data_IF_511832398655
#
_entry.id   IF_511832398655
#
_cell.length_a   1.000
_cell.length_b   1.000
_cell.length_c   1.000
_cell.angle_alpha   90.00
_cell.angle_beta   90.00
_cell.angle_gamma   90.00
#
_symmetry.space_group_name_H-M   'P 1'
#
loop_
_entity.id
_entity.type
_entity.pdbx_description
1 polymer ?
#
# COMPACT_ATOMS: atom_id res chain seq x y z
N UNK A 1 -8.28 7.11 13.30
CA UNK A 1 -8.64 6.74 11.79
C UNK A 1 -7.57 5.26 11.92
N UNK A 2 -8.40 4.28 11.28
CA UNK A 2 -7.44 3.02 11.01
C UNK A 2 -6.86 3.03 9.60
N UNK A 3 -5.50 2.61 9.40
CA UNK A 3 -4.75 2.66 8.81
C UNK A 3 -4.39 1.51 8.13
N UNK A 4 -4.66 0.77 6.98
CA UNK A 4 -3.81 -0.46 6.44
C UNK A 4 -2.67 -0.39 5.96
N UNK A 5 -1.60 -0.68 6.38
CA UNK A 5 -0.43 -1.02 4.91
C UNK A 5 -0.08 -2.05 4.63
N UNK A 6 -0.19 -2.73 3.35
CA UNK A 6 -0.39 -3.57 2.34
C UNK A 6 1.04 -3.99 1.84
N UNK A 7 1.44 -4.85 2.46
CA UNK A 7 2.58 -5.66 1.92
C UNK A 7 2.67 -6.76 0.97
N UNK A 8 2.43 -6.41 -0.71
CA UNK A 8 2.11 -7.35 -1.52
C UNK A 8 3.10 -8.08 -2.28
N UNK A 9 4.20 -8.39 -0.99
CA UNK A 9 4.92 -9.35 -1.73
C UNK A 9 4.39 -10.71 -0.68
N UNK A 10 4.98 -11.85 -1.69
CA UNK A 10 5.53 -13.08 -1.02
C UNK A 10 6.43 -13.56 -0.85
N UNK A 11 7.52 -13.46 -1.20
CA UNK A 11 8.70 -13.75 -0.86
C UNK A 11 9.52 -12.29 -0.71
N UNK A 12 10.87 -12.88 -0.22
CA UNK A 12 11.49 -11.47 0.47
C UNK A 12 11.08 -10.75 1.55
N UNK A 13 11.75 -9.55 2.27
CA UNK A 13 11.45 -8.44 3.18
C UNK A 13 11.50 -7.61 3.23
N UNK A 14 12.34 -7.12 2.12
CA UNK A 14 12.63 -5.70 1.71
C UNK A 14 11.12 -4.31 1.80
N UNK A 15 10.06 -5.14 1.20
CA UNK A 15 8.69 -4.24 1.05
C UNK A 15 8.31 -4.05 2.59
N UNK A 16 8.24 -5.45 3.38
CA UNK A 16 7.74 -4.86 4.59
C UNK A 16 8.72 -4.29 5.35
N UNK A 17 10.25 -4.41 5.48
CA UNK A 17 11.11 -3.37 5.77
C UNK A 17 11.12 -1.74 5.58
N UNK A 18 10.53 -1.37 4.40
CA UNK A 18 10.08 -0.31 4.35
C UNK A 18 8.52 -0.06 4.50
N UNK A 19 7.41 -0.80 4.83
CA UNK A 19 6.37 -0.94 5.16
C UNK A 19 6.31 -0.53 7.21
N UNK A 20 7.67 -0.84 7.56
CA UNK A 20 7.49 -0.88 9.32
C UNK A 20 8.58 0.26 9.13
N UNK A 21 9.34 1.05 8.66
CA UNK A 21 9.77 1.70 8.93
C UNK A 21 9.01 2.93 8.04
N UNK A 22 8.27 3.52 7.72
CA UNK A 22 7.04 4.65 7.26
C UNK A 22 6.40 4.00 8.27
N UNK A 23 5.83 3.27 8.68
CA UNK A 23 5.21 3.30 10.35
C UNK A 23 5.60 3.92 11.06
N UNK A 24 6.46 4.19 11.39
CA UNK A 24 7.10 4.68 12.43
C UNK A 24 7.30 6.08 12.70
N UNK A 25 7.30 6.31 11.22
CA UNK A 25 7.14 8.00 10.67
C UNK A 25 5.75 8.33 10.70
N UNK A 26 4.85 7.54 10.14
CA UNK A 26 3.72 8.11 10.91
C UNK A 26 3.14 8.20 12.06
N UNK A 27 3.83 7.14 13.06
CA UNK A 27 3.34 7.10 14.43
C UNK A 27 4.44 8.17 14.85
N UNK A 28 5.25 8.49 14.42
CA UNK A 28 6.09 9.85 15.12
C UNK A 28 5.44 11.40 15.04
N UNK A 29 4.42 11.10 13.31
CA UNK A 29 3.42 12.25 13.18
C UNK A 29 2.06 12.64 13.28
N UNK A 30 1.80 11.58 14.16
CA UNK A 30 0.03 11.35 14.56
C UNK A 30 0.37 10.06 15.27
N UNK A 31 0.38 9.87 15.80
CA UNK A 31 0.30 8.69 17.38
C UNK A 31 -1.00 8.18 17.90
N UNK A 32 -2.32 9.01 17.00
CA UNK A 32 -3.34 9.08 17.13
C UNK A 32 -3.76 7.86 16.30
N UNK A 33 -3.31 7.72 15.08
CA UNK A 33 -3.75 6.79 13.70
C UNK A 33 -3.32 5.40 14.46
N UNK A 34 -4.34 4.37 14.01
CA UNK A 34 -4.41 3.02 14.63
C UNK A 34 -3.71 2.49 13.14
N UNK A 35 -2.40 1.98 13.22
CA UNK A 35 -2.02 1.28 12.17
C UNK A 35 -1.71 -0.47 12.10
N UNK A 36 -2.04 -1.10 11.13
CA UNK A 36 -1.96 -2.33 10.94
C UNK A 36 -1.20 -2.77 9.77
N UNK A 37 -0.70 -3.60 9.81
CA UNK A 37 0.08 -4.05 8.06
C UNK A 37 -0.61 -5.70 8.16
N UNK A 38 -1.11 -5.53 6.92
CA UNK A 38 -0.81 -6.76 6.56
C UNK A 38 -0.28 -7.61 5.46
N UNK A 39 -0.05 -8.55 5.80
CA UNK A 39 1.57 -9.07 5.00
C UNK A 39 1.09 -10.21 4.11
N UNK A 40 0.95 -9.65 2.75
CA UNK A 40 0.47 -11.49 1.97
C UNK A 40 1.37 -12.62 2.06
N UNK A 41 2.27 -12.72 2.57
CA UNK A 41 3.02 -13.69 2.67
C UNK A 41 2.11 -14.63 4.05
N UNK A 42 1.59 -14.13 4.78
CA UNK A 42 0.76 -14.33 5.83
C UNK A 42 -0.55 -15.06 5.40
N UNK A 43 -0.94 -14.88 3.99
CA UNK A 43 -2.36 -15.27 3.61
C UNK A 43 -2.15 -16.65 2.65
N UNK A 44 -3.20 -17.51 2.74
CA UNK A 44 -3.68 -18.39 2.12
C UNK A 44 -4.31 -17.74 0.80
N UNK A 45 -3.36 -17.21 -0.39
CA UNK A 45 -3.88 -16.86 -1.89
C UNK A 45 -5.22 -18.00 -2.45
N UNK A 46 -5.99 -17.07 -2.97
CA UNK A 46 -6.73 -18.28 -3.91
C UNK A 46 -6.94 -17.55 -5.50
N UNK A 47 -6.70 -17.65 -6.70
CA UNK A 47 -7.44 -17.52 -7.58
C UNK A 47 -8.87 -16.97 -7.96
N UNK A 48 -9.08 -15.53 -8.18
CA UNK A 48 -10.21 -15.63 -8.59
C UNK A 48 -10.69 -16.49 -9.81
N UNK A 49 -11.10 -17.08 -9.34
CA UNK A 49 -12.09 -17.67 -10.94
C UNK A 49 -13.31 -18.31 -10.50
N UNK A 50 -14.21 -17.52 -9.79
CA UNK A 50 -15.80 -17.88 -9.26
C UNK A 50 -16.34 -18.34 -8.65
N UNK A 51 -15.15 -18.94 -7.88
CA UNK A 51 -15.45 -19.94 -6.65
C UNK A 51 -15.86 -19.00 -5.36
N UNK A 52 -16.33 -19.88 -4.41
CA UNK A 52 -16.25 -19.20 -2.87
C UNK A 52 -15.03 -18.58 -2.09
N UNK A 53 -15.02 -17.51 -2.07
CA UNK A 53 -13.79 -17.15 -0.97
C UNK A 53 -13.23 -17.74 0.00
N UNK A 54 -11.93 -17.86 0.24
CA UNK A 54 -11.88 -18.78 1.15
C UNK A 54 -11.51 -18.08 2.85
N UNK A 55 -11.46 -17.90 3.81
CA UNK A 55 -11.43 -17.23 4.87
C UNK A 55 -10.66 -15.88 5.14
N UNK A 56 -8.71 -16.09 4.29
CA UNK A 56 -8.03 -15.23 4.37
C UNK A 56 -8.50 -14.50 3.80
N UNK A 57 -9.38 -14.93 2.32
CA UNK A 57 -9.70 -13.67 0.93
C UNK A 57 -10.48 -12.63 1.57
N UNK A 58 -11.67 -13.25 2.12
CA UNK A 58 -13.01 -12.61 3.12
C UNK A 58 -12.39 -11.69 4.45
N UNK A 59 -11.68 -12.27 4.74
CA UNK A 59 -10.63 -11.13 6.18
C UNK A 59 -9.72 -9.87 5.34
N UNK A 60 -8.98 -10.96 4.24
CA UNK A 60 -8.38 -9.65 3.48
C UNK A 60 -9.50 -8.09 2.79
N UNK A 61 -10.44 -8.68 2.66
CA UNK A 61 -11.27 -7.30 2.47
C UNK A 61 -11.95 -6.65 3.14
N UNK A 62 -12.88 -7.61 3.96
CA UNK A 62 -12.83 -6.61 5.70
C UNK A 62 -12.19 -5.87 6.09
N UNK A 63 -11.34 -6.35 6.55
CA UNK A 63 -9.68 -5.03 6.41
C UNK A 63 -10.16 -4.12 5.75
N UNK A 64 -9.72 -4.18 3.96
CA UNK A 64 -9.67 -3.05 3.29
C UNK A 64 -10.93 -2.14 3.32
N UNK A 65 -12.64 -2.70 3.58
CA UNK A 65 -13.48 -2.39 3.72
C UNK A 65 -13.36 -1.38 5.14
N UNK A 66 -12.98 -1.83 5.80
CA UNK A 66 -12.84 -1.13 7.17
C UNK A 66 -11.83 0.48 7.36
N UNK A 67 -10.88 -0.24 6.81
CA UNK A 67 -9.68 1.23 6.75
C UNK A 67 -10.02 2.21 6.35
N UNK A 68 -9.58 3.23 6.91
CA UNK A 68 -9.78 4.82 6.22
C UNK A 68 -9.20 5.08 5.77
N UNK A 69 -7.66 4.86 5.25
CA UNK A 69 -6.92 4.85 4.22
C UNK A 69 -5.76 3.43 4.09
N UNK A 70 -4.91 3.87 3.13
CA UNK A 70 -4.20 2.47 3.29
C UNK A 70 -2.36 3.11 2.38
N UNK A 71 -1.39 2.17 2.42
CA UNK A 71 -0.03 2.73 2.12
C UNK A 71 -0.15 0.89 1.08
N UNK A 72 0.07 1.40 0.11
CA UNK A 72 0.24 -0.17 -1.03
C UNK A 72 2.31 -0.23 -0.62
N UNK A 73 3.02 -1.27 -0.29
CA UNK A 73 3.98 -1.69 -0.84
C UNK A 73 3.96 -2.91 -1.14
N UNK A 74 4.47 -2.65 -3.28
CA UNK A 74 5.00 -3.63 -3.91
C UNK A 74 6.28 -3.96 -4.09
N UNK A 75 6.50 -5.38 -4.25
CA UNK A 75 8.01 -5.07 -5.27
C UNK A 75 7.55 -5.71 -6.76
N UNK A 76 8.50 -5.38 -7.63
CA UNK A 76 8.16 -5.49 -8.89
C UNK A 76 9.15 -6.47 -9.51
N UNK A 77 8.15 -7.55 -10.07
CA UNK A 77 8.36 -8.94 -10.76
C UNK A 77 8.03 -8.89 -12.20
N UNK A 78 8.43 -9.12 -12.79
CA UNK A 78 8.59 -9.12 -14.53
C UNK A 78 8.18 -8.37 -15.08
N UNK A 79 9.11 -6.82 -14.60
CA UNK A 79 8.59 -5.15 -15.04
C UNK A 79 7.13 -5.14 -14.25
N UNK A 80 6.36 -5.60 -13.63
CA UNK A 80 4.99 -5.46 -13.25
C UNK A 80 4.62 -5.43 -11.72
N UNK A 81 3.72 -5.30 -11.59
CA UNK A 81 3.33 -5.71 -9.78
C UNK A 81 2.93 -7.01 -9.94
N UNK A 82 2.84 -7.45 -8.57
CA UNK A 82 2.91 -9.20 -8.72
C UNK A 82 1.84 -9.38 -9.13
N UNK A 83 1.52 -10.55 -9.81
CA UNK A 83 0.15 -11.41 -9.66
C UNK A 83 -1.41 -11.44 -9.03
N UNK A 84 -0.35 -12.34 -7.35
CA UNK A 84 -0.84 -12.28 -6.45
C UNK A 84 -1.66 -10.99 -5.80
N UNK A 85 -0.77 -9.74 -6.11
CA UNK A 85 -1.45 -8.08 -5.65
C UNK A 85 -2.52 -7.68 -6.81
N UNK A 86 -2.50 -8.11 -7.93
CA UNK A 86 -3.58 -7.74 -9.02
C UNK A 86 -4.63 -8.40 -9.13
N UNK A 87 -4.63 -10.23 -8.71
CA UNK A 87 -5.59 -10.35 -8.23
C UNK A 87 -6.40 -10.32 -6.53
N UNK A 88 -5.60 -9.83 -5.62
CA UNK A 88 -6.14 -9.56 -4.28
C UNK A 88 -6.59 -8.27 -4.87
N UNK A 89 -6.39 -7.21 -5.49
CA UNK A 89 -7.05 -6.00 -6.04
C UNK A 89 -8.38 -6.12 -7.01
N UNK A 90 -8.73 -7.28 -7.63
CA UNK A 90 -9.35 -7.44 -8.50
C UNK A 90 -10.64 -8.00 -7.78
N UNK A 91 -10.45 -8.72 -6.63
CA UNK A 91 -11.39 -9.29 -5.55
C UNK A 91 -12.31 -7.87 -4.26
N UNK A 92 -11.61 -7.25 -4.79
CA UNK A 92 -12.06 -5.77 -3.98
C UNK A 92 -13.56 -5.13 -4.84
N UNK A 93 -14.41 -5.00 -3.73
CA UNK A 93 -15.74 -4.28 -4.16
C UNK A 93 -15.04 -2.86 -4.57
N UNK A 94 -15.44 -2.28 -5.69
CA UNK A 94 -15.28 -1.13 -6.34
C UNK A 94 -15.38 0.44 -5.61
N UNK A 95 -16.34 0.38 -4.14
CA UNK A 95 -16.36 1.61 -3.48
C UNK A 95 -15.62 1.11 -2.31
N UNK A 96 -15.05 0.22 -1.75
CA UNK A 96 -13.99 -0.29 -0.83
C UNK A 96 -13.54 1.06 -0.19
N UNK A 97 -12.63 1.39 -1.47
CA UNK A 97 -11.35 2.45 -0.73
C UNK A 97 -11.85 4.03 -1.57
N UNK A 98 -12.87 4.31 -1.67
CA UNK A 98 -13.15 5.69 -2.85
C UNK A 98 -13.23 6.45 -1.34
N UNK A 99 -12.59 7.99 -2.31
CA UNK A 99 -12.16 8.69 -1.51
C UNK A 99 -11.30 8.82 -0.06
N UNK A 100 -10.48 7.67 0.58
CA UNK A 100 -9.52 7.13 0.99
C UNK A 100 -8.11 7.67 0.67
N UNK A 101 -7.40 8.11 1.56
CA UNK A 101 -5.90 8.53 1.06
C UNK A 101 -5.41 6.75 1.11
N UNK A 102 -4.51 7.47 0.13
CA UNK A 102 -3.44 5.98 -0.35
C UNK A 102 -2.30 6.76 -0.55
N UNK A 103 -1.25 5.87 -0.10
CA UNK A 103 0.72 6.25 -0.77
C UNK A 103 0.97 4.78 -1.14
N UNK A 104 1.91 5.21 -2.38
CA UNK A 104 2.58 4.16 -2.73
C UNK A 104 4.38 3.77 -2.65
N UNK A 105 4.82 2.67 -2.59
CA UNK A 105 6.08 2.34 -1.74
C UNK A 105 6.58 0.82 -2.83
N UNK A 106 7.25 1.91 -3.88
CA UNK A 106 7.94 -0.11 -4.51
C UNK A 106 9.31 -0.24 -4.06
N UNK A 107 9.44 -1.40 -4.05
CA UNK A 107 10.86 -1.84 -4.79
C UNK A 107 11.46 -3.09 -5.57
N UNK A 108 12.32 -2.70 -6.35
CA UNK A 108 12.56 -3.69 -7.21
C UNK A 108 14.18 -4.24 -7.61
N UNK A 109 14.51 -4.98 -8.07
CA UNK A 109 15.67 -5.50 -8.34
C UNK A 109 16.68 -4.25 -9.07
N UNK A 110 16.11 -3.46 -9.98
CA UNK A 110 17.23 -2.12 -10.25
C UNK A 110 16.81 -0.68 -10.50
N UNK A 111 17.30 0.53 -10.80
CA UNK A 111 16.24 1.30 -10.85
C UNK A 111 15.53 1.37 -11.56
N UNK A 112 15.82 0.49 -12.76
CA UNK A 112 14.51 0.71 -14.09
C UNK A 112 13.56 0.96 -14.21
N UNK A 113 12.73 0.06 -13.74
CA UNK A 113 11.56 0.07 -12.99
C UNK A 113 11.08 0.84 -12.33
N UNK A 114 10.95 1.89 -11.68
CA UNK A 114 10.20 2.97 -10.73
C UNK A 114 8.85 3.05 -11.59
N UNK A 115 8.81 3.26 -12.45
CA UNK A 115 7.82 3.83 -13.73
C UNK A 115 6.74 2.70 -13.39
N UNK A 116 6.84 1.75 -12.83
CA UNK A 116 5.96 0.53 -12.49
C UNK A 116 4.94 0.95 -11.48
N UNK A 117 4.94 1.74 -10.67
CA UNK A 117 4.56 2.09 -9.41
C UNK A 117 3.10 3.16 -9.94
N UNK A 118 4.27 4.44 -10.86
CA UNK A 118 2.97 4.97 -11.52
C UNK A 118 1.88 4.84 -12.57
N UNK A 119 2.26 3.77 -13.58
CA UNK A 119 1.75 3.63 -15.37
C UNK A 119 1.21 1.84 -14.48
N UNK A 120 1.13 1.15 -13.32
CA UNK A 120 0.27 0.57 -13.16
C UNK A 120 -0.28 0.46 -11.74
N UNK A 121 0.54 0.76 -11.05
CA UNK A 121 -0.31 0.59 -9.37
C UNK A 121 -0.72 1.90 -9.24
N UNK A 122 -0.89 3.11 -9.33
CA UNK A 122 -1.50 3.64 -9.22
C UNK A 122 -2.79 4.35 -10.02
N UNK A 123 -2.59 3.71 -11.49
CA UNK A 123 -3.98 3.64 -12.13
C UNK A 123 -4.97 3.01 -11.95
N UNK A 124 -4.58 1.69 -10.90
CA UNK A 124 -5.48 1.11 -10.70
C UNK A 124 -6.35 1.55 -8.81
N UNK A 125 -5.64 2.28 -8.60
CA UNK A 125 -6.22 2.91 -7.17
C UNK A 125 -6.75 4.05 -7.21
N UNK A 126 -6.66 4.71 -8.76
CA UNK A 126 -7.50 5.98 -9.41
C UNK A 126 -8.92 5.19 -9.74
N UNK A 127 -8.71 4.02 -10.07
CA UNK A 127 -9.80 3.60 -10.58
C UNK A 127 -10.92 3.06 -8.97
N UNK A 128 -9.85 2.88 -8.26
CA UNK A 128 -10.86 2.70 -6.76
C UNK A 128 -10.91 3.96 -6.34
N UNK A 129 -10.89 5.45 -7.21
CA UNK A 129 -10.92 6.25 -6.59
C UNK A 129 -10.47 6.81 -5.52
N UNK A 130 -9.18 6.54 -4.72
CA UNK A 130 -8.32 6.47 -3.96
C UNK A 130 -7.66 8.19 -4.19
N UNK A 131 -7.38 8.36 -2.88
CA UNK A 131 -6.73 10.04 -3.02
C UNK A 131 -5.34 9.54 -2.95
N UNK A 132 -4.64 9.33 -3.95
CA UNK A 132 -3.59 9.30 -3.87
C UNK A 132 -1.95 10.37 -3.46
N UNK A 133 -1.49 9.96 -2.86
CA UNK A 133 -1.00 11.27 -2.49
C UNK A 133 0.53 11.01 -3.99
N UNK A 134 0.63 12.62 -4.04
CA UNK A 134 1.39 12.96 -5.31
C UNK A 134 2.91 12.23 -5.42
N UNK A 135 3.44 12.29 -4.25
CA UNK A 135 4.84 11.28 -4.45
C UNK A 135 4.67 9.79 -3.99
N UNK A 136 5.59 9.13 -4.74
CA UNK A 136 5.72 7.50 -3.91
C UNK A 136 7.31 7.39 -3.96
N UNK A 137 7.80 6.43 -3.11
CA UNK A 137 8.68 5.85 -2.98
C UNK A 137 9.25 4.71 -3.76
N UNK A 138 10.24 4.72 -4.33
CA UNK A 138 11.04 3.22 -5.49
C UNK A 138 12.02 3.29 -4.57
N UNK A 139 12.33 2.27 -4.19
CA UNK A 139 14.07 1.27 -3.80
C UNK A 139 13.90 -0.23 -4.67
N UNK A 140 15.43 -0.12 -4.61
CA UNK A 140 16.33 -1.20 -5.49
C UNK A 140 17.36 -1.80 -4.63
N UNK A 141 17.93 -2.63 -4.84
CA UNK A 141 18.90 -3.75 -4.11
C UNK A 141 20.21 -2.87 -3.46
N UNK A 142 20.56 -1.90 -3.92
CA UNK A 142 21.57 -0.91 -3.50
C UNK A 142 21.36 -0.26 -2.59
N UNK A 143 20.37 0.08 -1.92
CA UNK A 143 19.68 1.03 -0.40
C UNK A 143 19.64 0.25 0.25
N UNK A 144 19.78 -1.66 0.16
CA UNK A 144 19.67 -2.05 1.26
C UNK A 144 20.81 -3.01 1.42
N UNK A 145 21.50 -3.22 2.96
CA UNK A 145 22.52 -3.99 3.76
C UNK A 145 21.87 -5.74 3.13
N UNK A 146 23.17 -6.51 3.46
CA UNK A 146 22.86 -8.17 3.61
C UNK A 146 21.58 -8.28 4.26
N UNK A 147 21.14 -8.05 5.42
CA UNK A 147 20.32 -7.97 6.66
C UNK A 147 19.12 -7.20 6.11
N UNK A 148 18.95 -6.57 5.15
CA UNK A 148 17.50 -6.02 4.30
C UNK A 148 17.51 -4.30 5.62
N UNK A 149 18.21 -4.02 5.94
CA UNK A 149 18.23 -2.73 6.61
C UNK A 149 18.36 -1.91 5.64
N UNK A 150 17.38 -1.13 5.42
CA UNK A 150 17.88 0.13 4.64
C UNK A 150 18.84 0.95 5.12
N UNK A 151 19.90 1.19 4.50
CA UNK A 151 21.13 1.76 4.41
C UNK A 151 21.48 3.69 3.75
N UNK A 152 20.38 3.73 2.70
CA UNK A 152 20.14 4.76 1.91
C UNK A 152 19.92 5.86 2.75
N UNK A 153 20.13 6.83 2.80
CA UNK A 153 19.63 8.10 4.08
C UNK A 153 18.51 9.05 2.95
N UNK A 154 18.94 8.87 2.22
CA UNK A 154 18.06 9.36 0.85
C UNK A 154 16.66 8.87 1.06
N UNK A 155 16.73 7.46 1.06
CA UNK A 155 15.57 6.56 1.21
C UNK A 155 14.54 6.74 2.64
N UNK A 156 15.40 7.08 3.65
CA UNK A 156 14.86 7.45 4.83
C UNK A 156 13.88 9.06 4.86
N UNK A 157 14.52 9.52 4.11
CA UNK A 157 14.19 11.20 3.43
C UNK A 157 12.94 10.74 2.95
N UNK A 158 13.36 10.20 1.84
CA UNK A 158 11.75 10.00 1.11
C UNK A 158 10.49 9.14 2.17
N UNK A 159 11.03 8.10 2.44
CA UNK A 159 9.82 7.86 3.43
C UNK A 159 9.11 8.57 4.39
N UNK A 160 10.19 9.17 5.64
CA UNK A 160 9.77 10.23 6.22
C UNK A 160 8.74 11.34 5.57
N UNK A 161 9.10 12.09 3.98
CA UNK A 161 8.24 13.29 3.67
C UNK A 161 6.72 11.99 2.71
N UNK A 162 6.81 11.25 2.43
CA UNK A 162 5.67 10.07 2.11
C UNK A 162 4.98 10.08 3.54
N UNK A 163 5.01 10.27 4.56
CA UNK A 163 4.59 9.93 5.57
C UNK A 163 4.23 10.87 6.14
N UNK A 164 5.23 11.96 6.23
CA UNK A 164 4.24 13.40 6.11
C UNK A 164 3.39 14.00 5.68
N UNK A 165 3.24 13.65 4.37
CA UNK A 165 2.15 13.85 3.39
C UNK A 165 0.99 13.17 3.63
N UNK A 166 1.30 12.03 3.69
CA UNK A 166 0.05 11.04 3.79
C UNK A 166 -0.66 11.15 5.05
N UNK A 167 -0.26 11.66 6.20
CA UNK A 167 -0.48 11.92 7.59
C UNK A 167 -1.49 13.26 7.35
N UNK A 168 -0.84 14.09 6.43
CA UNK A 168 -1.93 15.20 5.96
C UNK A 168 -3.68 15.18 4.93
N UNK A 169 -2.73 13.84 4.65
CA UNK A 169 -3.92 13.40 3.39
C UNK A 169 -5.22 12.84 4.10
N UNK A 170 -4.91 12.25 5.59
CA UNK A 170 -5.96 11.29 6.36
C UNK A 170 -6.35 12.61 7.12
N UNK A 171 -6.05 13.87 7.62
CA UNK A 171 -6.33 15.07 8.17
C UNK A 171 -7.63 15.29 7.04
N UNK A 172 -7.24 15.62 5.81
CA UNK A 172 -8.09 16.36 4.59
C UNK A 172 -9.31 15.53 4.11
N UNK A 173 -9.48 13.87 4.65
CA UNK A 173 -9.87 13.32 3.94
C UNK A 173 -10.92 12.64 4.72
N UNK A 174 -10.51 13.05 5.84
CA UNK A 174 -11.60 12.66 6.92
C UNK A 174 -13.45 13.48 7.15
N UNK A 175 -13.30 14.41 6.70
CA UNK A 175 -14.78 14.53 6.08
C UNK A 175 -15.63 14.32 5.19
N UNK A 176 -14.59 14.19 3.88
CA UNK A 176 -15.25 13.92 2.94
C UNK A 176 -15.92 12.01 2.90
N UNK A 177 -14.72 11.22 3.31
CA UNK A 177 -15.42 9.76 3.36
C UNK A 177 -17.03 10.01 4.35
N UNK A 178 -17.10 10.78 4.82
CA UNK A 178 -18.75 10.81 5.60
C UNK A 178 -19.76 11.71 4.68
N UNK A 179 -18.96 12.61 3.59
CA UNK A 179 -20.33 13.09 2.90
C UNK A 179 -20.52 12.53 1.95
N UNK A 180 -19.79 11.06 1.69
CA UNK A 180 -19.82 10.31 0.20
C UNK A 180 -21.16 9.92 0.07
N UNK A 181 -21.78 11.32 -0.54
CA UNK A 181 -22.98 10.99 -1.42
C UNK A 181 -23.35 10.05 -2.27
N UNK A 182 -24.18 9.07 -2.20
CA UNK A 182 -24.72 8.31 -3.30
C UNK A 182 -24.68 8.51 -4.57
N UNK A 183 -23.52 9.06 -5.38
CA UNK A 183 -23.78 9.33 -7.02
C UNK A 183 -23.90 7.62 -7.75
N UNK A 184 -25.37 7.88 -7.67
CA UNK A 184 -25.35 6.54 -8.78
C UNK A 184 -24.53 6.28 -10.43
#
# INVERSE_FOLDING_TARGET
>A
MKILLIDGTIFGRKTGVLLEQVQKYIQAFNPELELEILYFSKLKHQILDGSPLNDDMKMMIQKIEEADGYIFASPIFQASIPGVLKNALDMIPPKAMRYKPAAIIGNGGTYQHHLVLENQLRPILDYFRCLVTPNYVYTHADHFDKENNIVDEDVHNRLRELARVFVQYCGMTKNLCKEAVDIQ
#
